data_IF_804423653769
#
_entry.id   IF_804423653769
#
_cell.length_a   1.000
_cell.length_b   1.000
_cell.length_c   1.000
_cell.angle_alpha   90.00
_cell.angle_beta   90.00
_cell.angle_gamma   90.00
#
_symmetry.space_group_name_H-M   'P 1'
#
loop_
_entity.id
_entity.type
_entity.pdbx_description
1 polymer ?
#
# COMPACT_ATOMS: atom_id res chain seq x y z
N UNK A 1 10.18 17.51 23.07
CA UNK A 1 9.74 16.25 24.32
C UNK A 1 8.70 15.22 23.64
N UNK A 2 7.97 15.65 24.22
CA UNK A 2 7.07 14.11 23.46
C UNK A 2 7.41 13.66 22.15
N UNK A 3 7.38 14.85 21.05
CA UNK A 3 7.88 14.08 19.58
C UNK A 3 8.68 12.92 19.54
N UNK A 4 9.79 13.05 20.31
CA UNK A 4 11.10 11.94 20.56
C UNK A 4 9.85 10.58 20.80
N UNK A 5 9.34 10.43 21.15
CA UNK A 5 8.63 9.54 21.57
C UNK A 5 7.40 8.94 19.99
N UNK A 6 7.46 9.36 19.22
CA UNK A 6 6.50 9.60 17.90
C UNK A 6 7.30 8.47 17.02
N UNK A 7 6.35 7.48 17.45
CA UNK A 7 6.85 6.32 16.18
C UNK A 7 6.78 6.38 14.84
N UNK A 8 7.44 6.28 13.41
CA UNK A 8 7.37 6.55 12.50
C UNK A 8 6.28 5.73 11.91
N UNK A 9 5.26 6.21 10.68
CA UNK A 9 4.47 5.62 10.01
C UNK A 9 5.14 4.48 9.49
N UNK A 10 4.19 3.48 9.34
CA UNK A 10 4.81 2.05 8.85
C UNK A 10 3.86 1.55 7.63
N UNK A 11 4.44 1.66 6.08
CA UNK A 11 3.86 1.27 5.37
C UNK A 11 4.58 -0.43 4.88
N UNK A 12 3.30 -0.93 4.10
CA UNK A 12 3.50 -2.66 3.31
C UNK A 12 3.40 -2.11 2.15
N UNK A 13 4.19 -2.66 1.28
CA UNK A 13 4.25 -2.27 -0.33
C UNK A 13 4.33 -4.00 -0.72
N UNK A 14 3.45 -4.53 -1.75
CA UNK A 14 3.15 -5.60 -2.16
C UNK A 14 3.48 -5.07 -3.71
N UNK A 15 4.37 -5.60 -4.12
CA UNK A 15 4.71 -5.82 -5.51
C UNK A 15 5.65 -6.81 -6.12
N UNK A 16 5.05 -7.26 -7.23
CA UNK A 16 6.16 -8.83 -7.58
C UNK A 16 7.60 -8.31 -8.14
N UNK A 17 7.39 -7.30 -8.90
CA UNK A 17 8.42 -6.14 -9.55
C UNK A 17 9.42 -5.89 -8.51
N UNK A 18 11.04 -6.77 -8.80
CA UNK A 18 12.05 -6.20 -7.56
C UNK A 18 12.87 -4.60 -7.94
N UNK A 19 12.72 -3.87 -9.35
CA UNK A 19 13.10 -2.89 -9.30
C UNK A 19 11.67 -1.83 -9.08
N UNK A 20 10.73 -2.54 -8.95
CA UNK A 20 9.50 -1.00 -8.60
C UNK A 20 9.61 -1.45 -7.08
N UNK A 21 9.72 -2.26 -6.35
CA UNK A 21 10.16 -2.44 -5.13
C UNK A 21 11.04 -1.67 -4.41
N UNK A 22 12.52 -1.56 -4.79
CA UNK A 22 13.26 -0.87 -4.53
C UNK A 22 12.87 0.53 -4.83
N UNK A 23 12.71 1.27 -5.89
CA UNK A 23 11.97 2.32 -6.52
C UNK A 23 11.11 2.55 -5.13
N UNK A 24 10.38 2.01 -5.23
CA UNK A 24 9.15 2.46 -4.12
C UNK A 24 9.63 2.44 -2.58
N UNK A 25 10.27 1.67 -1.96
CA UNK A 25 10.77 1.59 -0.77
C UNK A 25 11.74 2.47 -0.17
N UNK A 26 13.21 3.19 -1.54
CA UNK A 26 13.66 4.06 -1.22
C UNK A 26 13.15 5.64 -1.24
N UNK A 27 12.22 5.74 -2.35
CA UNK A 27 11.28 7.10 -2.16
C UNK A 27 10.78 6.88 -0.72
N UNK A 28 9.98 5.91 -0.14
CA UNK A 28 9.61 6.23 0.73
C UNK A 28 9.79 6.08 1.94
N UNK A 29 11.09 5.15 2.12
CA UNK A 29 12.35 5.37 3.39
C UNK A 29 12.68 7.01 3.05
N UNK A 30 13.15 7.55 1.75
CA UNK A 30 13.77 8.66 2.46
C UNK A 30 12.61 9.56 2.78
N UNK A 31 11.77 9.54 2.39
CA UNK A 31 10.64 10.78 3.08
C UNK A 31 10.27 10.22 4.90
N UNK A 32 10.81 9.59 5.09
CA UNK A 32 11.09 8.84 6.68
C UNK A 32 10.08 8.38 7.30
N UNK A 33 9.58 7.23 6.05
CA UNK A 33 8.92 6.14 6.61
C UNK A 33 9.41 4.53 7.04
N UNK A 34 8.92 3.58 7.48
CA UNK A 34 9.48 2.42 7.68
C UNK A 34 8.60 1.94 6.51
N UNK A 35 9.29 0.57 6.16
CA UNK A 35 8.99 0.15 5.07
C UNK A 35 8.97 -1.11 4.94
N UNK A 36 7.97 -2.16 4.52
CA UNK A 36 8.39 -3.17 4.69
C UNK A 36 7.33 -3.74 3.45
N UNK A 37 8.30 -4.60 2.64
CA UNK A 37 8.06 -5.46 1.42
C UNK A 37 7.60 -6.88 1.24
N UNK A 38 6.29 -6.33 0.39
CA UNK A 38 6.22 -8.51 0.35
C UNK A 38 6.04 -8.72 -1.67
N UNK A 39 6.31 -9.82 -1.68
CA UNK A 39 5.91 -9.91 -3.29
C UNK A 39 4.58 -10.79 -3.52
N UNK A 40 3.47 -11.12 -2.79
CA UNK A 40 2.62 -11.98 -3.41
C UNK A 40 1.11 -11.61 -1.87
N UNK A 41 -0.03 -11.70 -2.13
CA UNK A 41 -0.50 -11.49 -1.47
C UNK A 41 -0.88 -12.44 0.35
N UNK A 42 -0.39 -13.97 -0.04
CA UNK A 42 -0.25 -14.69 1.01
C UNK A 42 0.54 -13.82 2.18
N UNK A 43 1.89 -13.63 1.68
CA UNK A 43 2.79 -12.57 2.80
C UNK A 43 2.12 -11.09 2.78
N UNK A 44 1.65 -10.76 2.75
CA UNK A 44 0.94 -9.41 2.73
C UNK A 44 0.15 -9.37 3.76
N UNK A 45 -1.18 -10.69 3.99
CA UNK A 45 -1.74 -11.08 4.41
C UNK A 45 -1.19 -11.56 6.25
N UNK A 46 -0.10 -12.50 6.04
CA UNK A 46 0.54 -12.63 7.23
C UNK A 46 1.27 -11.77 8.06
N UNK A 47 1.98 -10.73 7.11
CA UNK A 47 2.60 -9.03 7.37
C UNK A 47 1.16 -8.68 8.10
N UNK A 48 0.27 -8.53 7.71
CA UNK A 48 -0.84 -7.87 8.59
C UNK A 48 -1.43 -8.03 9.54
N UNK A 49 -0.73 -9.85 9.94
CA UNK A 49 -1.76 -10.01 10.84
C UNK A 49 -0.78 -10.39 12.02
N UNK A 50 0.91 -9.95 11.72
CA UNK A 50 1.67 -9.78 12.74
C UNK A 50 1.80 -7.93 13.07
N UNK A 51 2.05 -7.34 12.20
CA UNK A 51 2.28 -6.11 12.17
C UNK A 51 1.55 -4.86 11.81
N UNK A 52 1.32 -3.48 12.76
CA UNK A 52 0.10 -2.92 12.19
C UNK A 52 0.64 -1.95 11.34
N UNK A 53 0.36 -1.82 10.20
CA UNK A 53 0.47 -0.66 8.92
C UNK A 53 -0.82 0.81 9.60
N UNK A 54 0.24 1.59 8.78
CA UNK A 54 -0.34 2.81 8.58
C UNK A 54 -1.36 2.97 7.32
N UNK A 55 -0.61 2.57 6.18
CA UNK A 55 -0.77 2.78 4.75
C UNK A 55 -0.39 0.80 3.74
N UNK A 56 -1.77 0.67 3.41
CA UNK A 56 -1.08 -0.50 2.39
C UNK A 56 -1.03 -0.01 1.09
N UNK A 57 0.37 -0.19 0.46
CA UNK A 57 0.21 -0.09 -1.14
C UNK A 57 0.28 -1.31 -2.21
N UNK A 58 -0.48 -1.07 -2.85
CA UNK A 58 -0.82 -2.62 -3.30
C UNK A 58 -0.91 -2.66 -4.79
N UNK A 59 -0.13 -3.50 -5.56
CA UNK A 59 0.06 -3.90 -6.96
C UNK A 59 -0.97 -4.95 -7.05
N UNK A 60 -2.03 -4.83 -8.28
CA UNK A 60 -3.02 -5.76 -8.36
C UNK A 60 -2.76 -6.49 -9.74
N UNK A 61 -1.79 -6.42 -10.52
CA UNK A 61 -1.45 -6.81 -11.09
C UNK A 61 -0.47 -8.41 -11.44
N UNK A 62 -0.37 -8.67 -10.20
CA UNK A 62 0.39 -9.57 -9.76
C UNK A 62 -0.61 -11.00 -10.53
N UNK A 63 -0.57 -11.94 -11.29
CA UNK A 63 -1.25 -12.91 -11.49
C UNK A 63 -2.11 -13.19 -10.66
N UNK A 64 -1.60 -14.12 -9.94
CA UNK A 64 -2.21 -15.37 -9.27
C UNK A 64 -2.66 -14.63 -7.49
N UNK A 65 -1.68 -14.08 -7.25
CA UNK A 65 -1.65 -13.88 -5.78
C UNK A 65 -1.42 -12.44 -5.47
N UNK A 66 -2.19 -11.57 -5.52
CA UNK A 66 -1.81 -9.95 -5.38
C UNK A 66 -2.90 -9.07 -4.71
N UNK A 67 -3.07 -7.56 -5.19
CA UNK A 67 -3.17 -7.10 -3.83
C UNK A 67 -5.23 -7.39 -3.72
N UNK A 68 -5.67 -7.82 -5.10
CA UNK A 68 -7.02 -8.04 -4.94
C UNK A 68 -7.22 -9.15 -3.90
N UNK A 69 -6.31 -10.34 -3.71
CA UNK A 69 -6.48 -11.45 -2.47
C UNK A 69 -6.71 -10.88 -1.55
N UNK A 70 -5.54 -9.47 -1.66
CA UNK A 70 -5.39 -8.71 -0.12
C UNK A 70 -6.84 -8.03 0.38
N UNK A 71 -7.43 -7.28 -0.60
CA UNK A 71 -8.39 -6.48 -0.56
C UNK A 71 -9.47 -7.51 0.19
N UNK A 72 -9.88 -9.02 -0.77
CA UNK A 72 -10.75 -9.75 -0.12
C UNK A 72 -10.64 -10.52 1.10
N UNK A 73 -9.47 -10.43 1.84
CA UNK A 73 -8.88 -10.61 2.94
C UNK A 73 -9.83 -9.53 4.06
N UNK A 74 -9.41 -8.07 3.45
CA UNK A 74 -9.67 -7.02 4.29
C UNK A 74 -10.98 -6.84 4.41
N UNK A 75 -11.83 -7.24 3.39
CA UNK A 75 -13.29 -7.01 3.58
C UNK A 75 -14.13 -7.70 4.61
N UNK A 76 -12.97 -9.03 4.86
CA UNK A 76 -14.28 -9.69 6.05
C UNK A 76 -13.04 -9.72 7.22
N UNK A 77 -11.99 -9.42 7.56
CA UNK A 77 -10.93 -9.37 8.65
C UNK A 77 -10.96 -7.88 9.34
N UNK A 78 -10.89 -7.05 7.97
CA UNK A 78 -10.33 -5.64 8.84
C UNK A 78 -11.04 -4.63 8.02
N UNK A 79 -12.37 -4.51 7.64
CA UNK A 79 -12.25 -3.44 6.65
C UNK A 79 -12.17 -1.64 7.01
N UNK A 80 -12.38 -1.47 7.81
CA UNK A 80 -11.84 -0.50 8.41
C UNK A 80 -9.81 -0.33 7.75
N UNK A 81 -9.06 -1.34 7.58
CA UNK A 81 -7.87 -1.30 7.15
C UNK A 81 -8.02 -0.62 5.69
N UNK A 82 -9.26 -1.15 4.98
CA UNK A 82 -8.87 -0.72 3.46
C UNK A 82 -9.07 0.54 3.33
N UNK A 83 -9.77 1.67 4.45
CA UNK A 83 -9.54 2.93 4.19
C UNK A 83 -7.88 3.64 3.98
N UNK A 84 -6.86 2.89 4.38
CA UNK A 84 -5.52 3.35 4.37
C UNK A 84 -4.51 1.91 2.85
N UNK A 85 -5.66 1.63 2.20
CA UNK A 85 -5.65 1.19 1.27
C UNK A 85 -5.02 2.42 -0.02
N UNK A 86 -4.17 2.08 -1.02
CA UNK A 86 -3.72 2.75 -2.36
C UNK A 86 -3.25 1.97 -2.75
N UNK A 87 -4.04 1.53 -3.88
CA UNK A 87 -3.40 0.87 -5.38
C UNK A 87 -2.23 1.46 -6.09
N UNK A 88 -1.46 0.61 -6.62
CA UNK A 88 -0.25 1.39 -7.09
C UNK A 88 -0.20 0.75 -8.78
N UNK A 89 -0.88 0.80 -9.60
CA UNK A 89 -0.80 -0.43 -11.10
C UNK A 89 -1.11 0.41 -11.90
N UNK A 90 -0.87 -0.54 -13.33
CA UNK A 90 -1.05 -0.03 -14.48
C UNK A 90 -2.33 -0.52 -14.43
N UNK A 91 -3.26 -1.22 -14.16
CA UNK A 91 -4.77 -1.72 -14.47
C UNK A 91 -5.46 -0.73 -15.11
N UNK A 92 -6.20 -1.17 -15.88
CA UNK A 92 -7.10 -0.93 -16.80
C UNK A 92 -8.25 0.20 -15.86
N UNK A 93 -9.24 0.90 -15.65
CA UNK A 93 -10.00 1.88 -14.82
C UNK A 93 -10.90 0.61 -14.57
N UNK A 94 -11.68 0.15 -15.68
CA UNK A 94 -12.51 -1.12 -15.51
C UNK A 94 -12.34 -1.70 -14.57
N UNK A 95 -11.64 -2.59 -14.13
CA UNK A 95 -10.88 -3.02 -13.26
C UNK A 95 -10.71 -2.86 -11.79
N UNK A 96 -10.84 -1.32 -11.35
CA UNK A 96 -10.46 -0.73 -10.66
C UNK A 96 -12.36 -0.49 -10.09
N UNK A 97 -13.25 -0.30 -10.95
CA UNK A 97 -14.13 0.74 -10.87
C UNK A 97 -15.08 0.20 -9.44
N UNK A 98 -15.22 -1.01 -9.26
CA UNK A 98 -15.49 -1.79 -7.69
C UNK A 98 -14.95 -1.86 -6.79
N UNK A 99 -13.94 -0.97 -6.41
CA UNK A 99 -13.40 -0.73 -5.42
C UNK A 99 -13.12 0.76 -5.36
N UNK A 100 -13.14 1.71 -5.86
CA UNK A 100 -13.09 2.97 -5.46
C UNK A 100 -13.35 3.23 -4.39
N UNK A 101 -14.91 2.92 -4.03
CA UNK A 101 -15.61 3.24 -2.64
C UNK A 101 -14.92 2.66 -1.31
N UNK A 102 -14.26 2.14 -1.74
CA UNK A 102 -13.53 0.78 -0.41
C UNK A 102 -12.40 1.29 0.30
N UNK A 103 -11.54 1.64 -1.37
CA UNK A 103 -10.07 2.21 -0.81
C UNK A 103 -9.95 3.11 -0.45
N UNK A 104 -8.80 3.76 -0.13
CA UNK A 104 -8.79 5.21 -0.08
C UNK A 104 -8.22 5.95 -1.50
N UNK A 105 -7.58 4.83 -2.63
CA UNK A 105 -7.30 5.32 -3.47
C UNK A 105 -6.28 4.81 -4.81
N UNK A 106 -6.00 5.14 -5.64
CA UNK A 106 -5.05 4.53 -6.75
C UNK A 106 -4.38 5.80 -7.08
N UNK A 107 -2.44 4.92 -7.37
CA UNK A 107 -1.89 6.17 -7.77
C UNK A 107 -1.55 4.58 -9.61
N UNK A 108 -1.58 5.42 -10.51
CA UNK A 108 -1.14 4.87 -11.64
C UNK A 108 -0.07 5.00 -12.16
N UNK A 109 0.78 3.64 -12.55
CA UNK A 109 1.90 3.44 -13.18
C UNK A 109 1.95 3.51 -14.53
N UNK A 110 3.37 4.83 -14.88
CA UNK A 110 3.99 5.26 -14.32
C UNK A 110 3.94 6.25 -13.37
N UNK A 111 4.50 6.87 -12.48
CA UNK A 111 4.06 7.66 -11.62
C UNK A 111 4.99 8.37 -11.39
N UNK A 112 4.85 10.12 -10.52
CA UNK A 112 5.41 10.93 -10.01
C UNK A 112 5.94 10.37 -8.61
N UNK A 113 7.70 10.87 -8.71
CA UNK A 113 7.98 10.49 -6.87
C UNK A 113 6.82 11.62 -6.01
N UNK A 114 6.79 12.40 -6.29
CA UNK A 114 6.24 13.51 -5.26
C UNK A 114 4.43 13.15 -5.41
N UNK A 115 4.09 12.84 -6.40
CA UNK A 115 2.61 12.10 -6.21
C UNK A 115 2.89 10.87 -5.73
N UNK A 116 3.15 10.00 -5.78
CA UNK A 116 3.43 8.82 -4.63
C UNK A 116 3.56 9.04 -3.43
N UNK A 117 4.78 10.04 -2.62
CA UNK A 117 4.60 10.58 -1.37
C UNK A 117 3.56 11.35 -1.34
N UNK A 118 2.92 12.47 -1.69
CA UNK A 118 1.62 13.17 -1.50
C UNK A 118 0.69 12.21 -1.05
N UNK A 119 0.42 11.00 -1.70
CA UNK A 119 -1.07 10.39 -2.07
C UNK A 119 -0.14 9.79 -0.56
N UNK A 120 0.69 9.48 0.32
CA UNK A 120 1.24 8.45 1.17
C UNK A 120 0.65 9.07 2.45
N UNK A 121 1.52 10.64 2.37
CA UNK A 121 0.92 11.60 3.21
C UNK A 121 -0.44 12.02 3.63
N UNK A 122 -1.16 12.07 2.49
CA UNK A 122 -2.68 12.31 2.83
C UNK A 122 -3.54 11.15 3.48
N UNK A 123 -2.96 10.00 3.55
CA UNK A 123 -3.81 8.46 3.60
C UNK A 123 -3.05 8.59 5.56
N UNK A 124 -2.40 9.28 5.72
CA UNK A 124 -1.96 9.16 6.90
C UNK A 124 -2.20 10.01 7.70
N UNK A 125 -2.38 11.22 7.29
CA UNK A 125 -3.49 12.38 7.89
C UNK A 125 -4.83 12.41 8.09
N UNK A 126 -5.18 11.63 7.59
CA UNK A 126 -6.82 11.28 7.52
C UNK A 126 -7.52 10.84 9.06
#
# INVERSE_FOLDING_TARGET
>A
MIRLLKRKARLLVLDDDTSIQKLVAALLRRAGYAVDIVSSGSQAIERIGKQKYDVLLLDVMTPTDGGFTVIKHLKEADPALLKRVVLLTASPDSLLRGMKGDIYGVVRKPFEAAELVATIARVIAQ
#
